data_IF_438283875186
#
_entry.id   IF_438283875186
#
_cell.length_a   1.000
_cell.length_b   1.000
_cell.length_c   1.000
_cell.angle_alpha   90.00
_cell.angle_beta   90.00
_cell.angle_gamma   90.00
#
_symmetry.space_group_name_H-M   'P 1'
#
loop_
_entity.id
_entity.type
_entity.pdbx_description
1 polymer ?
#
# COMPACT_ATOMS: atom_id res chain seq x y z
N UNK A 1 -0.15 5.90 -11.93
CA UNK A 1 1.11 5.31 -12.19
C UNK A 1 2.40 5.92 -11.63
N UNK A 2 3.80 5.35 -11.53
CA UNK A 2 4.78 6.20 -11.25
C UNK A 2 5.64 5.54 -12.21
N UNK A 3 6.27 6.54 -12.93
CA UNK A 3 7.05 6.14 -14.18
C UNK A 3 8.39 7.13 -14.05
N UNK A 4 9.88 6.55 -14.54
CA UNK A 4 10.81 7.40 -15.03
C UNK A 4 11.01 6.95 -16.03
N UNK A 5 11.01 8.59 -16.67
CA UNK A 5 10.88 9.10 -18.11
C UNK A 5 12.61 9.17 -18.59
N UNK A 6 13.55 9.26 -19.23
CA UNK A 6 14.92 9.58 -19.68
C UNK A 6 14.39 10.27 -21.56
N UNK A 7 15.15 11.49 -21.49
CA UNK A 7 14.84 11.68 -22.74
C UNK A 7 13.94 11.71 -23.77
N UNK A 8 12.37 11.87 -23.00
CA UNK A 8 11.21 11.52 -23.30
C UNK A 8 10.80 10.50 -23.68
N UNK A 9 11.47 9.46 -23.20
CA UNK A 9 10.87 8.06 -23.20
C UNK A 9 10.62 7.42 -21.84
N UNK A 10 9.60 6.71 -21.55
CA UNK A 10 9.54 6.02 -20.53
C UNK A 10 10.16 4.59 -20.77
N UNK A 11 11.04 4.51 -19.73
CA UNK A 11 12.04 3.45 -19.58
C UNK A 11 11.75 2.25 -18.50
N UNK A 12 10.56 2.62 -17.82
CA UNK A 12 10.05 2.06 -16.29
C UNK A 12 8.89 2.64 -15.60
N UNK A 13 8.17 1.48 -15.62
CA UNK A 13 6.64 2.04 -15.20
C UNK A 13 6.22 0.80 -14.60
N UNK A 14 5.27 1.53 -13.51
CA UNK A 14 4.55 0.31 -12.05
C UNK A 14 3.05 1.14 -12.20
N UNK A 15 2.43 0.43 -12.72
CA UNK A 15 0.88 0.77 -12.70
C UNK A 15 0.31 -0.02 -11.64
N UNK A 16 -0.24 0.93 -10.83
CA UNK A 16 -1.63 -0.07 -10.06
C UNK A 16 -2.84 -0.14 -10.69
N UNK A 17 -3.78 -0.90 -10.86
CA UNK A 17 -4.77 -0.45 -11.37
C UNK A 17 -6.22 -1.29 -10.29
N UNK A 18 -7.05 -0.30 -10.03
CA UNK A 18 -8.06 -0.52 -9.24
C UNK A 18 -9.36 -1.38 -9.34
N UNK A 19 -8.46 -2.86 -10.09
CA UNK A 19 -9.50 -3.92 -10.24
C UNK A 19 -10.68 -4.17 -9.73
N UNK A 20 -10.71 -3.89 -8.20
CA UNK A 20 -11.85 -4.26 -7.02
C UNK A 20 -12.86 -3.10 -7.20
N UNK A 21 -12.25 -1.76 -7.03
CA UNK A 21 -13.41 -1.07 -7.74
C UNK A 21 -13.87 -1.13 -9.00
N UNK A 22 -13.72 -1.63 -10.08
CA UNK A 22 -13.63 -2.34 -11.15
C UNK A 22 -15.41 -3.07 -11.00
N UNK A 23 -14.82 -3.74 -10.68
CA UNK A 23 -15.71 -5.07 -9.95
C UNK A 23 -17.12 -4.42 -9.66
N UNK A 24 -16.54 -3.95 -8.06
CA UNK A 24 -17.70 -3.38 -7.54
C UNK A 24 -18.55 -2.15 -8.44
N UNK A 25 -17.89 -1.64 -9.29
CA UNK A 25 -18.70 -0.66 -10.74
C UNK A 25 -19.59 -1.51 -11.70
N UNK A 26 -19.00 -2.67 -12.08
CA UNK A 26 -19.93 -3.47 -13.02
C UNK A 26 -21.06 -4.31 -11.84
N UNK A 27 -21.19 -4.06 -10.58
CA UNK A 27 -22.01 -4.80 -9.61
C UNK A 27 -22.02 -6.08 -9.63
N UNK A 28 -20.78 -6.61 -9.48
CA UNK A 28 -20.68 -7.94 -9.07
C UNK A 28 -19.94 -7.93 -8.09
N UNK A 29 -20.21 -9.09 -7.19
CA UNK A 29 -19.21 -9.18 -5.87
C UNK A 29 -17.64 -9.75 -5.74
N UNK A 30 -16.75 -8.85 -5.24
CA UNK A 30 -15.39 -8.94 -5.18
C UNK A 30 -15.14 -10.10 -4.72
N UNK A 31 -16.42 -11.21 -3.50
CA UNK A 31 -15.62 -11.93 -3.14
C UNK A 31 -15.82 -13.48 -3.54
N UNK A 32 -16.49 -12.98 -4.35
CA UNK A 32 -17.45 -14.40 -5.09
C UNK A 32 -16.30 -14.25 -6.71
N UNK A 33 -16.17 -13.40 -7.57
CA UNK A 33 -15.10 -13.12 -8.32
C UNK A 33 -13.54 -13.28 -7.39
N UNK A 34 -13.10 -12.97 -6.31
CA UNK A 34 -12.04 -13.35 -5.52
C UNK A 34 -11.61 -15.37 -5.57
N UNK A 35 -12.60 -15.42 -5.12
CA UNK A 35 -12.87 -16.41 -4.90
C UNK A 35 -12.89 -17.62 -6.21
N UNK A 36 -13.37 -17.45 -7.28
CA UNK A 36 -13.43 -18.16 -8.42
C UNK A 36 -11.92 -18.00 -8.99
N UNK A 37 -11.26 -16.78 -8.65
CA UNK A 37 -9.94 -16.35 -9.25
C UNK A 37 -8.69 -17.11 -8.65
N UNK A 38 -9.17 -17.46 -7.50
CA UNK A 38 -8.41 -18.19 -6.34
C UNK A 38 -8.70 -19.46 -6.53
N UNK A 39 -9.93 -20.21 -7.16
CA UNK A 39 -9.99 -21.78 -7.67
C UNK A 39 -9.44 -22.03 -8.90
N UNK A 40 -9.38 -21.61 -9.99
CA UNK A 40 -9.04 -21.16 -11.23
C UNK A 40 -7.65 -21.44 -11.32
N UNK A 41 -7.10 -20.62 -10.22
CA UNK A 41 -5.69 -19.50 -10.72
C UNK A 41 -5.21 -18.91 -11.21
N UNK A 42 -4.83 -17.71 -10.51
CA UNK A 42 -4.30 -16.39 -11.39
C UNK A 42 -3.82 -16.70 -12.65
N UNK A 43 -3.98 -16.08 -13.54
CA UNK A 43 -3.41 -16.27 -15.20
C UNK A 43 -3.23 -14.62 -15.96
N UNK A 44 -2.04 -14.82 -16.78
CA UNK A 44 -1.92 -13.12 -17.46
C UNK A 44 -1.61 -12.37 -16.72
N UNK A 45 -1.43 -11.37 -17.53
CA UNK A 45 -1.09 -9.96 -17.16
C UNK A 45 -1.32 -9.27 -16.23
N UNK A 46 -2.68 -9.58 -14.95
CA UNK A 46 -2.76 -9.15 -14.15
C UNK A 46 -2.87 -10.08 -13.03
N UNK A 47 -1.74 -11.26 -13.27
CA UNK A 47 -1.44 -11.92 -11.95
C UNK A 47 -0.13 -10.78 -11.04
N UNK A 48 -0.46 -10.81 -9.71
CA UNK A 48 0.16 -10.24 -8.94
C UNK A 48 1.66 -10.97 -9.15
N UNK A 49 2.57 -9.63 -9.27
CA UNK A 49 3.81 -9.66 -9.33
C UNK A 49 4.61 -9.65 -7.66
N UNK A 50 4.18 -11.08 -7.22
CA UNK A 50 5.05 -11.11 -5.87
C UNK A 50 6.63 -11.08 -5.72
N UNK A 51 7.40 -11.58 -7.20
CA UNK A 51 8.96 -11.98 -6.90
C UNK A 51 9.37 -10.63 -6.57
N UNK A 52 8.98 -9.63 -6.63
CA UNK A 52 10.15 -8.42 -6.36
C UNK A 52 9.45 -7.65 -5.23
N UNK A 53 8.89 -7.89 -4.43
CA UNK A 53 7.64 -7.25 -3.65
C UNK A 53 8.12 -8.40 -2.25
N UNK A 54 9.06 -8.80 -1.81
CA UNK A 54 9.00 -9.31 -0.48
C UNK A 54 9.65 -8.39 0.29
N UNK A 55 9.17 -7.87 0.93
CA UNK A 55 9.69 -7.26 2.51
C UNK A 55 10.25 -7.90 3.42
N UNK A 56 11.94 -7.52 3.54
CA UNK A 56 12.90 -8.78 4.12
C UNK A 56 12.50 -8.66 5.79
N UNK A 57 11.58 -8.17 6.17
CA UNK A 57 11.25 -7.69 7.57
C UNK A 57 10.25 -7.76 8.13
N UNK A 58 9.29 -9.27 9.27
CA UNK A 58 7.99 -8.78 9.86
C UNK A 58 8.53 -7.57 11.19
N UNK A 59 7.74 -6.87 11.90
CA UNK A 59 7.76 -5.84 12.60
C UNK A 59 7.92 -6.20 13.82
N UNK A 60 8.26 -7.79 14.03
CA UNK A 60 8.88 -8.18 15.06
C UNK A 60 10.07 -8.38 15.28
N UNK A 61 11.02 -7.50 14.37
CA UNK A 61 12.18 -7.73 14.40
C UNK A 61 12.78 -6.22 14.11
N UNK A 62 11.91 -5.07 14.33
CA UNK A 62 12.29 -3.61 14.19
C UNK A 62 12.95 -3.62 15.30
N UNK A 63 14.08 -3.34 15.53
CA UNK A 63 14.89 -2.45 16.13
C UNK A 63 14.16 -0.90 16.78
N UNK A 64 13.77 -0.86 18.12
CA UNK A 64 12.76 0.44 18.67
C UNK A 64 14.48 1.88 18.38
N UNK A 65 13.52 2.21 17.14
CA UNK A 65 14.59 3.73 16.75
C UNK A 65 13.37 4.59 16.68
N UNK A 66 13.73 5.81 17.45
CA UNK A 66 12.57 6.54 17.59
C UNK A 66 12.78 7.28 16.02
N UNK A 67 12.48 7.13 15.36
CA UNK A 67 12.22 8.27 13.83
C UNK A 67 11.08 9.43 14.62
N UNK A 68 11.63 10.02 15.04
CA UNK A 68 10.48 11.28 15.13
C UNK A 68 10.24 12.02 13.35
N UNK A 69 9.23 11.92 12.92
CA UNK A 69 8.62 13.10 12.26
C UNK A 69 8.56 14.46 12.35
N UNK A 70 10.23 14.63 11.58
CA UNK A 70 10.99 16.37 11.69
C UNK A 70 9.14 17.23 11.29
N UNK A 71 9.04 18.09 12.15
CA UNK A 71 7.69 19.43 11.63
C UNK A 71 8.21 20.60 10.52
N UNK A 72 9.83 20.03 10.18
CA UNK A 72 10.54 21.00 9.44
C UNK A 72 10.68 20.00 8.38
N UNK A 73 10.11 20.10 6.92
CA UNK A 73 10.69 19.22 5.71
C UNK A 73 12.30 19.43 5.62
N UNK A 74 13.57 19.24 6.04
CA UNK A 74 15.05 19.68 5.77
C UNK A 74 15.38 18.46 4.58
N UNK A 75 14.64 17.53 4.68
CA UNK A 75 15.35 16.21 3.96
C UNK A 75 13.74 15.85 3.69
N UNK A 76 13.32 15.60 2.44
CA UNK A 76 11.77 14.61 1.91
C UNK A 76 12.29 13.41 1.73
N UNK A 77 13.13 12.91 1.74
CA UNK A 77 13.72 11.05 1.69
C UNK A 77 13.05 10.47 3.58
N UNK A 78 14.05 11.26 4.17
CA UNK A 78 13.65 11.08 5.58
C UNK A 78 12.44 11.29 6.01
N UNK A 79 11.72 12.37 5.86
CA UNK A 79 10.59 12.91 5.85
C UNK A 79 9.54 11.50 5.74
N UNK A 80 9.90 11.31 4.01
CA UNK A 80 8.64 10.15 4.30
C UNK A 80 9.07 8.28 4.52
N UNK A 81 10.34 8.53 5.06
CA UNK A 81 11.14 7.20 5.71
C UNK A 81 10.67 7.35 6.89
N UNK A 82 10.09 8.24 7.69
CA UNK A 82 9.77 8.54 9.22
C UNK A 82 7.84 8.48 9.01
N UNK A 83 7.87 9.01 8.54
CA UNK A 83 6.27 8.37 8.37
C UNK A 83 5.92 7.10 8.03
N UNK A 84 6.32 7.02 7.40
CA UNK A 84 5.92 4.86 6.82
C UNK A 84 6.42 4.24 8.61
N UNK A 85 7.58 4.56 8.81
CA UNK A 85 8.13 3.71 9.67
C UNK A 85 7.66 3.68 10.96
N UNK A 86 7.21 5.43 11.35
CA UNK A 86 6.71 5.48 12.69
C UNK A 86 5.14 5.16 12.67
N UNK A 87 4.42 5.61 11.81
CA UNK A 87 2.94 5.24 11.21
C UNK A 87 2.43 3.94 10.96
N UNK A 88 3.00 3.27 10.46
CA UNK A 88 2.90 2.37 9.51
C UNK A 88 3.75 1.15 10.19
N UNK A 89 4.59 1.16 10.61
CA UNK A 89 5.51 -0.03 11.10
C UNK A 89 5.39 -0.33 12.43
N UNK A 90 5.64 0.80 13.10
CA UNK A 90 5.29 1.45 14.62
C UNK A 90 4.51 1.60 15.16
N UNK A 91 2.75 2.21 14.89
CA UNK A 91 2.30 2.08 15.15
C UNK A 91 1.81 3.34 15.82
N UNK A 92 2.43 4.06 15.79
CA UNK A 92 2.62 5.77 16.39
C UNK A 92 1.37 6.17 15.67
N UNK A 93 0.12 6.21 15.86
CA UNK A 93 -0.87 6.84 15.11
C UNK A 93 -1.24 8.64 15.78
N UNK A 94 -0.59 8.38 16.76
CA UNK A 94 -0.75 9.90 16.98
C UNK A 94 0.10 10.70 16.21
N UNK A 95 1.72 10.15 15.72
CA UNK A 95 2.81 11.10 15.45
C UNK A 95 1.78 11.44 13.67
N UNK A 96 0.35 10.98 13.09
CA UNK A 96 -0.48 11.82 12.08
C UNK A 96 -0.45 13.51 11.98
N UNK A 97 -0.54 13.75 13.22
CA UNK A 97 -0.38 15.02 13.64
C UNK A 97 0.76 15.78 13.13
N UNK A 98 1.75 15.12 13.17
CA UNK A 98 2.76 15.85 13.04
C UNK A 98 3.44 15.52 11.33
N UNK A 99 2.84 14.84 10.48
CA UNK A 99 2.93 14.45 9.08
C UNK A 99 2.04 15.47 8.39
N UNK A 100 0.63 14.99 8.68
CA UNK A 100 -0.77 15.53 8.02
C UNK A 100 -1.23 16.91 8.84
N UNK A 101 -1.79 17.10 7.79
CA UNK A 101 -3.15 18.45 7.66
C UNK A 101 -3.88 18.19 8.23
N UNK A 102 -4.52 18.69 9.56
CA UNK A 102 -6.07 17.96 10.13
C UNK A 102 -6.89 18.24 8.86
N UNK A 103 -6.94 18.69 7.85
CA UNK A 103 -8.21 18.68 6.66
C UNK A 103 -7.20 17.78 5.87
N UNK A 104 -6.87 17.05 5.46
CA UNK A 104 -5.99 15.73 4.65
C UNK A 104 -7.44 15.12 3.76
N UNK A 105 -7.06 15.41 2.62
CA UNK A 105 -8.08 14.76 1.70
C UNK A 105 -7.43 13.32 1.38
N UNK A 106 -8.20 12.21 1.37
CA UNK A 106 -7.61 11.46 1.19
C UNK A 106 -8.42 10.27 -0.16
N UNK A 107 -7.88 10.00 -1.16
CA UNK A 107 -8.21 8.80 -2.41
C UNK A 107 -7.58 7.89 -2.55
N UNK A 108 -8.19 6.97 -2.06
CA UNK A 108 -8.05 5.70 -2.27
C UNK A 108 -8.78 4.57 -3.42
N UNK A 109 -7.83 3.22 -3.14
CA UNK A 109 -8.89 2.30 -4.33
C UNK A 109 -10.25 1.67 -3.80
N UNK A 110 -11.12 1.37 -4.65
CA UNK A 110 -12.87 0.83 -4.18
C UNK A 110 -13.38 2.05 -4.36
N UNK A 111 -13.05 3.42 -5.02
CA UNK A 111 -13.21 4.40 -4.21
C UNK A 111 -13.79 4.90 -3.16
N UNK A 112 -12.70 5.03 -2.59
CA UNK A 112 -12.61 5.77 -0.67
C UNK A 112 -12.19 6.76 -1.34
N UNK A 113 -13.15 8.00 -0.80
CA UNK A 113 -12.50 9.19 -0.56
C UNK A 113 -12.95 10.07 0.63
N UNK A 114 -12.48 10.55 1.54
CA UNK A 114 -12.64 11.23 2.78
C UNK A 114 -12.10 12.62 2.91
N UNK A 115 -11.95 12.90 3.93
CA UNK A 115 -11.65 14.10 4.51
C UNK A 115 -11.20 14.37 5.84
N UNK A 116 -9.99 14.61 6.35
CA UNK A 116 -9.76 14.28 7.70
C UNK A 116 -8.94 13.71 8.25
N UNK A 117 -7.87 14.21 9.47
CA UNK A 117 -6.95 12.65 10.00
C UNK A 117 -7.40 12.51 10.67
N UNK A 118 -8.64 12.13 11.31
CA UNK A 118 -8.99 11.02 11.84
C UNK A 118 -10.18 10.67 11.31
N UNK A 119 -10.30 10.63 9.95
CA UNK A 119 -10.87 9.30 9.09
C UNK A 119 -9.67 8.74 8.61
N UNK A 120 -8.66 9.44 8.33
CA UNK A 120 -7.32 8.80 7.88
C UNK A 120 -6.83 7.64 9.25
N UNK A 121 -6.95 8.53 10.44
CA UNK A 121 -6.32 7.55 11.11
C UNK A 121 -7.32 6.16 11.58
N UNK A 122 -8.44 6.35 11.48
CA UNK A 122 -9.39 5.41 11.48
C UNK A 122 -9.11 4.10 9.99
N UNK A 123 -8.75 4.49 8.93
CA UNK A 123 -8.35 3.82 7.96
C UNK A 123 -7.58 3.45 8.07
N UNK A 124 -6.46 3.90 8.53
CA UNK A 124 -4.67 3.02 8.87
C UNK A 124 -4.98 1.81 9.62
N UNK A 125 -5.39 2.22 10.98
CA UNK A 125 -6.14 1.28 12.08
C UNK A 125 -6.64 0.44 11.43
N UNK A 126 -7.90 0.56 10.68
CA UNK A 126 -8.96 -0.99 9.96
C UNK A 126 -7.58 -1.45 8.78
N UNK A 127 -6.89 -1.20 8.20
CA UNK A 127 -5.60 -2.05 7.82
C UNK A 127 -4.87 -2.38 8.55
N UNK A 128 -4.33 -2.35 9.50
CA UNK A 128 -3.73 -2.57 10.75
C UNK A 128 -4.27 -3.79 11.64
N UNK A 129 -5.46 -3.76 11.51
CA UNK A 129 -6.73 -4.33 12.39
C UNK A 129 -6.55 -5.84 11.52
N UNK A 130 -6.41 -5.68 10.47
CA UNK A 130 -6.55 -6.98 9.41
C UNK A 130 -5.17 -7.53 9.88
N UNK A 131 -4.21 -6.95 9.68
CA UNK A 131 -2.59 -7.35 9.70
C UNK A 131 -2.08 -6.94 10.79
N UNK A 132 -2.13 -7.49 12.17
CA UNK A 132 -1.64 -6.70 13.15
C UNK A 132 0.15 -6.86 12.94
N UNK A 133 0.73 -8.12 12.15
CA UNK A 133 1.97 -7.63 12.05
C UNK A 133 2.93 -7.34 10.59
N UNK A 134 1.53 -6.26 9.79
CA UNK A 134 1.85 -5.73 8.62
C UNK A 134 3.74 -4.88 8.72
N UNK A 135 4.34 -5.28 7.73
CA UNK A 135 5.71 -4.54 7.88
C UNK A 135 6.05 -4.10 6.22
N UNK A 136 5.65 -3.11 6.34
CA UNK A 136 5.95 -1.86 4.92
C UNK A 136 6.86 -1.26 4.88
N UNK A 137 7.60 -1.35 3.63
CA UNK A 137 9.28 -0.55 2.91
C UNK A 137 8.57 0.02 1.55
N UNK A 138 9.13 0.94 1.62
CA UNK A 138 9.47 1.82 0.89
C UNK A 138 10.20 1.19 -0.43
N UNK A 139 9.91 1.11 -1.33
CA UNK A 139 10.87 0.52 -2.88
C UNK A 139 11.45 1.53 -3.72
N UNK A 140 10.18 2.85 -4.42
CA UNK A 140 10.79 3.54 -5.23
C UNK A 140 10.38 4.78 -4.06
N UNK A 141 11.10 5.91 -4.63
CA UNK A 141 10.77 7.65 -4.17
C UNK A 141 10.87 8.27 -4.73
N UNK A 142 10.30 9.33 -5.50
CA UNK A 142 10.61 9.96 -6.81
C UNK A 142 9.55 11.40 -5.76
N UNK A 143 10.09 12.79 -6.45
CA UNK A 143 9.37 14.12 -6.16
C UNK A 143 9.52 15.09 -7.15
N UNK A 144 8.87 16.34 -7.11
CA UNK A 144 8.77 17.22 -7.61
C UNK A 144 8.41 18.19 -6.74
N UNK A 145 9.05 19.59 -7.21
CA UNK A 145 8.79 20.62 -6.21
C UNK A 145 9.41 20.67 -4.97
N UNK A 146 9.77 21.88 -4.70
CA UNK A 146 10.72 22.58 -3.64
C UNK A 146 9.94 23.06 -2.17
N UNK A 147 10.73 23.19 -1.35
CA UNK A 147 10.34 23.99 0.12
C UNK A 147 9.21 24.86 0.22
N UNK A 148 9.51 25.57 -0.72
CA UNK A 148 9.09 27.15 -0.77
C UNK A 148 7.47 26.72 -1.33
N UNK A 149 7.73 26.20 -2.26
CA UNK A 149 6.30 25.79 -3.41
C UNK A 149 5.60 24.44 -3.03
N UNK A 150 5.99 23.52 -2.48
CA UNK A 150 5.77 22.61 -1.62
C UNK A 150 6.38 21.31 -2.96
N UNK A 151 5.80 20.08 -2.53
CA UNK A 151 6.14 18.69 -3.47
C UNK A 151 5.01 17.66 -3.45
N UNK A 152 5.38 17.50 -4.68
CA UNK A 152 4.24 16.27 -5.26
C UNK A 152 5.31 14.88 -5.30
N UNK A 153 5.13 14.21 -4.59
CA UNK A 153 5.90 12.56 -4.51
C UNK A 153 4.80 11.34 -4.34
N UNK A 154 5.92 10.84 -5.30
CA UNK A 154 5.55 9.28 -5.67
C UNK A 154 6.08 8.45 -4.79
N UNK A 155 5.49 7.27 -4.19
CA UNK A 155 5.92 6.34 -3.49
C UNK A 155 5.63 5.14 -3.46
N UNK A 156 6.56 4.18 -4.23
CA UNK A 156 6.03 2.33 -4.45
C UNK A 156 6.35 1.79 -3.37
N UNK A 157 5.82 1.31 -2.91
CA UNK A 157 5.57 0.27 -1.18
C UNK A 157 5.43 -0.72 -1.41
N UNK A 158 5.80 -1.58 -0.75
CA UNK A 158 5.69 -3.51 -0.40
C UNK A 158 5.49 -3.71 1.03
N UNK A 159 4.40 -4.16 1.33
CA UNK A 159 3.84 -4.85 2.89
C UNK A 159 3.91 -6.56 2.96
N UNK A 160 3.95 -6.58 3.63
CA UNK A 160 3.66 -8.40 3.75
C UNK A 160 3.16 -8.28 5.48
N UNK A 161 1.91 -8.97 5.45
CA UNK A 161 1.03 -9.12 7.00
C UNK A 161 0.57 -10.52 6.57
N UNK A 162 0.17 -11.11 8.02
CA UNK A 162 -0.57 -12.36 8.09
C UNK A 162 -1.83 -11.92 8.47
N UNK A 163 -2.65 -12.39 8.07
CA UNK A 163 -4.49 -12.18 8.10
C UNK A 163 -4.54 -12.84 9.16
N UNK A 164 -4.93 -11.72 10.69
CA UNK A 164 -5.41 -12.44 12.22
C UNK A 164 -6.39 -12.10 12.50
N UNK A 165 -6.61 -10.06 12.10
CA UNK A 165 -7.77 -9.55 12.68
C UNK A 165 -8.55 -9.85 12.02
N UNK A 166 -9.91 -9.40 12.31
CA UNK A 166 -11.18 -9.36 11.79
C UNK A 166 -11.47 -7.68 11.40
N UNK A 167 -12.37 -7.87 9.92
CA UNK A 167 -12.28 -6.47 9.33
C UNK A 167 -12.69 -6.62 7.93
N UNK A 168 -12.43 -5.47 7.07
CA UNK A 168 -12.67 -5.01 5.71
C UNK A 168 -12.71 -6.30 5.01
N UNK A 169 -11.36 -7.30 4.95
CA UNK A 169 -11.26 -8.63 4.55
C UNK A 169 -12.14 -10.47 4.90
N UNK A 170 -12.95 -9.79 5.77
CA UNK A 170 -13.93 -10.87 6.68
C UNK A 170 -12.95 -11.75 7.74
N UNK A 171 -13.62 -12.78 8.54
CA UNK A 171 -13.03 -13.61 8.80
C UNK A 171 -11.08 -13.67 9.19
N UNK A 172 -10.53 -13.97 10.46
CA UNK A 172 -9.24 -13.96 9.70
C UNK A 172 -8.75 -15.63 9.15
N UNK A 173 -7.94 -15.48 8.06
CA UNK A 173 -7.24 -17.37 7.51
C UNK A 173 -6.14 -16.83 8.06
N UNK A 174 -5.38 -16.46 8.97
CA UNK A 174 -3.91 -16.92 9.04
C UNK A 174 -2.90 -17.14 7.84
N UNK A 175 -3.28 -16.58 7.13
CA UNK A 175 -2.46 -16.46 5.98
C UNK A 175 -1.76 -15.43 5.94
N UNK A 176 0.46 -15.51 5.25
CA UNK A 176 0.64 -14.34 5.04
C UNK A 176 -0.15 -13.99 3.45
N UNK A 177 -0.06 -12.37 3.72
CA UNK A 177 -0.55 -11.80 2.30
C UNK A 177 0.78 -10.95 1.86
N UNK A 178 0.89 -10.86 0.42
CA UNK A 178 1.90 -9.55 -0.02
C UNK A 178 1.27 -8.67 -0.57
N UNK A 179 1.13 -7.28 -0.23
CA UNK A 179 0.78 -6.06 -1.01
C UNK A 179 1.68 -5.50 -1.25
N UNK A 180 1.42 -4.22 -2.75
CA UNK A 180 2.14 -3.23 -2.81
C UNK A 180 0.89 -2.50 -3.34
N UNK A 181 1.88 -1.27 -3.32
CA UNK A 181 1.03 0.18 -3.85
C UNK A 181 1.81 1.33 -4.64
N UNK A 182 1.47 2.22 -4.72
CA UNK A 182 1.72 3.62 -4.66
C UNK A 182 0.75 4.65 -4.28
N UNK A 183 1.28 5.20 -3.50
CA UNK A 183 0.60 6.77 -3.02
C UNK A 183 1.53 7.49 -3.53
N UNK A 184 0.60 8.68 -3.98
CA UNK A 184 1.04 10.00 -4.03
C UNK A 184 0.35 10.84 -3.24
N UNK A 185 1.26 12.01 -2.76
CA UNK A 185 1.21 13.01 -1.64
C UNK A 185 1.49 14.44 -2.68
N UNK A 186 0.66 15.42 -2.00
CA UNK A 186 1.08 16.72 -2.10
C UNK A 186 1.52 17.22 -0.73
N UNK A 187 2.40 17.97 -0.65
CA UNK A 187 3.32 18.46 0.81
C UNK A 187 3.21 20.23 0.39
N UNK A 188 2.66 20.91 1.38
CA UNK A 188 2.38 22.30 1.77
C UNK A 188 2.75 22.65 3.17
N UNK A 189 3.21 23.07 3.20
CA UNK A 189 3.99 23.96 4.68
C UNK A 189 4.37 22.79 5.50
N UNK A 190 5.37 21.87 4.93
CA UNK A 190 5.60 20.69 6.07
C UNK A 190 4.41 19.92 6.20
N UNK A 191 3.17 19.83 5.73
CA UNK A 191 1.93 18.70 6.20
C UNK A 191 1.98 17.97 4.67
N UNK A 192 1.50 16.45 4.84
CA UNK A 192 0.61 16.27 3.99
C UNK A 192 -0.58 16.24 3.32
N UNK A 193 -1.07 17.21 2.72
CA UNK A 193 -2.43 18.12 2.13
C UNK A 193 -3.90 17.20 1.65
N UNK A 194 -2.54 16.35 0.81
CA UNK A 194 -3.69 15.44 0.29
C UNK A 194 -2.69 14.24 -0.16
N UNK A 195 -3.56 13.33 -0.08
CA UNK A 195 -3.02 11.78 -0.27
C UNK A 195 -4.14 11.05 -1.59
N UNK A 196 -3.04 10.30 -2.36
CA UNK A 196 -3.54 9.03 -3.23
C UNK A 196 -2.98 8.01 -3.11
N UNK A 197 -4.07 7.01 -2.73
CA UNK A 197 -3.69 5.56 -2.42
C UNK A 197 -3.76 4.47 -3.29
N UNK A 198 -3.17 4.05 -3.90
CA UNK A 198 -3.91 2.44 -4.99
C UNK A 198 -2.90 1.36 -4.76
N UNK A 199 -3.32 0.25 -4.27
CA UNK A 199 -3.43 -1.12 -3.94
C UNK A 199 -4.22 -1.52 -4.79
N UNK A 200 -4.08 -3.11 -5.21
CA UNK A 200 -5.02 -4.23 -5.63
C UNK A 200 -5.62 -4.74 -4.79
N UNK A 201 -6.70 -4.60 -4.20
CA UNK A 201 -7.47 -5.19 -2.92
C UNK A 201 -8.20 -6.68 -3.53
N UNK A 202 -8.32 -6.95 -4.97
CA UNK A 202 -8.37 -8.12 -5.50
C UNK A 202 -7.67 -9.07 -5.26
N UNK A 203 -6.20 -8.66 -4.96
CA UNK A 203 -5.25 -9.86 -5.41
C UNK A 203 -4.88 -9.90 -3.27
N UNK A 204 -4.96 -8.92 -3.19
CA UNK A 204 -5.55 -9.12 -1.54
C UNK A 204 -6.60 -10.35 -1.24
N UNK A 205 -7.67 -10.33 -1.47
CA UNK A 205 -8.85 -11.03 -1.35
C UNK A 205 -8.23 -12.77 -2.08
N UNK A 206 -7.67 -12.67 -3.34
CA UNK A 206 -7.35 -14.18 -4.00
C UNK A 206 -6.26 -14.48 -3.25
N UNK A 207 -5.42 -13.69 -2.41
CA UNK A 207 -4.56 -14.77 -1.36
C UNK A 207 -5.22 -15.01 -0.49
N UNK A 208 -6.12 -14.81 0.07
CA UNK A 208 -7.09 -14.98 1.45
C UNK A 208 -7.71 -16.08 1.14
N UNK A 209 -8.21 -15.91 -0.33
CA UNK A 209 -9.56 -17.14 -0.26
C UNK A 209 -8.79 -18.71 -1.40
N UNK A 210 -7.81 -18.38 -1.44
CA UNK A 210 -7.12 -19.61 -1.93
C UNK A 210 -6.81 -20.57 -1.35
N UNK A 211 -7.00 -21.68 -1.84
CA UNK A 211 -7.33 -23.42 -1.07
C UNK A 211 -5.42 -23.27 -0.75
N UNK A 212 -5.49 -24.01 0.22
CA UNK A 212 -4.24 -23.93 0.84
C UNK A 212 -3.54 -25.47 -0.02
N UNK A 213 -4.01 -26.10 -0.95
CA UNK A 213 -3.40 -27.20 -2.07
C UNK A 213 -3.37 -26.18 -3.32
N UNK A 214 -4.10 -25.20 -4.08
CA UNK A 214 -3.19 -24.49 -4.58
C UNK A 214 -2.09 -23.48 -3.76
N UNK A 215 -1.10 -24.11 -3.23
CA UNK A 215 0.05 -23.31 -3.30
C UNK A 215 0.41 -22.73 -4.48
N UNK A 216 0.23 -21.45 -4.32
CA UNK A 216 0.83 -20.60 -5.57
C UNK A 216 2.10 -20.79 -5.98
N UNK A 217 2.58 -22.09 -6.89
CA UNK A 217 3.62 -22.57 -6.96
C UNK A 217 4.60 -21.45 -8.04
N UNK A 218 5.11 -20.47 -7.39
CA UNK A 218 5.54 -19.17 -8.17
C UNK A 218 6.77 -19.52 -8.82
N UNK A 219 7.31 -20.75 -8.74
CA UNK A 219 8.52 -21.58 -9.44
C UNK A 219 7.71 -22.07 -11.02
N UNK A 220 6.66 -22.23 -10.95
CA UNK A 220 6.21 -23.29 -12.19
C UNK A 220 6.02 -22.03 -13.39
N UNK A 221 5.91 -20.85 -12.78
CA UNK A 221 5.32 -19.54 -14.09
C UNK A 221 6.67 -19.05 -14.59
N UNK A 222 7.74 -19.50 -14.54
CA UNK A 222 9.01 -19.23 -14.94
C UNK A 222 9.63 -19.52 -15.91
N UNK A 223 9.08 -21.27 -16.13
CA UNK A 223 10.03 -22.00 -17.01
C UNK A 223 8.65 -21.92 -18.45
N UNK A 224 8.35 -21.48 -18.82
CA UNK A 224 7.74 -21.27 -20.14
C UNK A 224 8.24 -19.60 -20.81
N UNK A 225 9.54 -19.80 -21.50
CA UNK A 225 9.81 -18.79 -21.94
C UNK A 225 10.71 -19.13 -22.92
#
# INVERSE_FOLDING_TARGET
ANCVAKNNEIYYENVVYDTAGLIKQLGLDLHEVAKQIANEGVRGPFAPDFKKTKPKRKISKLKPISYEIPNNIKNLREFVHAVYDTIWNRRNFSALNNAYANNVEFEGSTGRKFKGIDNLRNFIISMVACFPDLALSIEDLYWMGNAQDGYLVSIRWGAVGTHKGNGIYGAPTNRECYLWGITQWEIKNNKIIKEWTGFNELAILIQLLADKKSSFNFDKINNRG
#
